data_IF_793979914302
#
_entry.id   IF_793979914302
#
_cell.length_a   1.000
_cell.length_b   1.000
_cell.length_c   1.000
_cell.angle_alpha   90.00
_cell.angle_beta   90.00
_cell.angle_gamma   90.00
#
_symmetry.space_group_name_H-M   'P 1'
#
loop_
_entity.id
_entity.type
_entity.pdbx_description
1 polymer ?
#
# COMPACT_ATOMS: atom_id res chain seq x y z
N UNK A 1 -1.26 15.07 -6.97
CA UNK A 1 -0.71 14.92 -5.71
C UNK A 1 -0.78 13.18 -5.78
N UNK A 2 0.18 12.49 -5.27
CA UNK A 2 -0.28 11.37 -5.16
C UNK A 2 -0.37 10.73 -3.81
N UNK A 3 -1.82 10.52 -3.30
CA UNK A 3 -2.59 10.20 -2.18
C UNK A 3 -2.94 8.52 -2.24
N UNK A 4 -2.77 8.02 -0.69
CA UNK A 4 -3.11 7.22 -0.33
C UNK A 4 -3.93 7.45 0.85
N UNK A 5 -5.32 6.19 0.93
CA UNK A 5 -6.07 5.99 2.23
C UNK A 5 -6.34 5.02 2.37
N UNK A 6 -6.29 4.89 3.71
CA UNK A 6 -5.75 3.55 4.26
C UNK A 6 -7.11 3.44 5.25
N UNK A 7 -7.58 4.15 6.15
CA UNK A 7 -8.73 4.16 7.18
C UNK A 7 -9.98 3.76 6.95
N UNK A 8 -10.08 2.49 5.91
CA UNK A 8 -11.39 2.04 5.30
C UNK A 8 -10.58 1.43 3.94
N UNK A 9 -11.81 1.39 2.55
CA UNK A 9 -11.62 1.00 1.53
C UNK A 9 -10.12 0.98 1.30
N UNK A 10 -9.10 0.49 0.79
CA UNK A 10 -7.45 1.08 0.31
C UNK A 10 -8.01 1.24 -1.01
N UNK A 11 -7.32 2.99 -1.25
CA UNK A 11 -7.31 3.87 -2.63
C UNK A 11 -6.03 3.77 -2.52
N UNK A 12 -5.65 4.21 -3.64
CA UNK A 12 -4.87 5.28 -4.18
C UNK A 12 -5.22 5.85 -5.35
N UNK A 13 -4.12 7.37 -5.37
CA UNK A 13 -4.52 8.32 -6.28
C UNK A 13 -2.73 8.48 -7.37
N UNK A 14 -2.66 7.87 -8.35
CA UNK A 14 -1.23 8.61 -8.87
C UNK A 14 -0.90 9.62 -9.35
N UNK A 15 -1.55 10.70 -8.92
CA UNK A 15 -1.65 12.45 -9.23
C UNK A 15 -2.75 12.88 -9.96
N UNK A 16 -3.62 11.61 -10.85
CA UNK A 16 -4.27 12.19 -12.02
C UNK A 16 -6.00 12.63 -11.09
N UNK A 17 -6.13 12.74 -10.22
CA UNK A 17 -7.12 12.69 -9.71
C UNK A 17 -8.33 11.31 -10.03
N UNK A 18 -7.93 10.14 -9.89
CA UNK A 18 -8.85 9.06 -10.32
C UNK A 18 -7.95 7.67 -9.55
N UNK A 19 -8.62 6.97 -8.43
CA UNK A 19 -8.41 6.01 -7.70
C UNK A 19 -7.67 4.90 -9.04
N UNK A 20 -6.32 4.49 -8.25
CA UNK A 20 -5.66 3.03 -9.18
C UNK A 20 -6.12 1.96 -8.89
N UNK A 21 -5.87 0.88 -9.97
CA UNK A 21 -6.20 0.47 -9.77
C UNK A 21 -5.03 -1.00 -8.95
N UNK A 22 -5.71 -1.17 -7.87
CA UNK A 22 -4.26 -1.89 -6.87
C UNK A 22 -4.07 -3.25 -7.00
N UNK A 23 -4.92 -3.77 -8.24
CA UNK A 23 -4.47 -5.32 -8.16
C UNK A 23 -5.34 -6.22 -7.22
N UNK A 24 -4.78 -7.73 -6.86
CA UNK A 24 -5.62 -8.46 -5.99
C UNK A 24 -4.94 -8.40 -4.69
N UNK A 25 -5.87 -8.90 -4.10
CA UNK A 25 -5.99 -8.87 -2.76
C UNK A 25 -3.84 -8.98 -2.10
N UNK A 26 -3.55 -9.58 -2.08
CA UNK A 26 -1.96 -9.47 -2.10
C UNK A 26 -1.14 -8.51 -2.12
N UNK A 27 -1.34 -8.02 -3.06
CA UNK A 27 -0.56 -6.67 -3.66
C UNK A 27 -0.96 -5.39 -3.00
N UNK A 28 -2.01 -5.58 -2.92
CA UNK A 28 -2.40 -4.53 -1.74
C UNK A 28 -2.07 -4.72 -0.23
N UNK A 29 -1.97 -5.95 0.20
CA UNK A 29 -1.65 -5.86 1.55
C UNK A 29 -0.24 -5.37 1.63
N UNK A 30 0.32 -6.05 0.66
CA UNK A 30 2.10 -5.64 0.37
C UNK A 30 2.12 -3.84 0.71
N UNK A 31 1.46 -3.47 -0.43
CA UNK A 31 1.40 -1.91 -0.29
C UNK A 31 0.69 -1.56 1.13
N UNK A 32 -0.15 -1.90 1.76
CA UNK A 32 -0.63 -1.66 3.24
C UNK A 32 0.37 -1.31 4.03
N UNK A 33 1.26 -2.52 3.45
CA UNK A 33 2.30 -2.68 5.02
C UNK A 33 3.49 -2.03 4.67
N UNK A 34 3.77 -1.57 3.54
CA UNK A 34 4.91 -0.63 3.43
C UNK A 34 4.31 0.87 3.54
N UNK A 35 3.12 0.95 3.51
CA UNK A 35 2.61 2.35 3.66
C UNK A 35 2.47 2.73 4.99
N UNK A 36 2.11 1.60 6.20
CA UNK A 36 2.31 1.77 7.59
C UNK A 36 3.66 2.02 8.12
N UNK A 37 5.11 1.91 7.34
CA UNK A 37 6.19 2.69 7.27
C UNK A 37 7.00 3.70 6.15
N UNK A 38 5.81 4.48 6.07
CA UNK A 38 6.29 4.95 4.59
C UNK A 38 7.41 6.17 4.99
N UNK A 39 8.36 6.25 4.62
CA UNK A 39 9.70 7.06 4.42
C UNK A 39 10.34 5.98 5.21
N UNK A 40 10.12 4.57 5.37
CA UNK A 40 11.48 4.02 6.21
C UNK A 40 11.75 2.84 5.28
N UNK A 41 12.63 1.91 5.05
CA UNK A 41 12.90 0.61 4.83
C UNK A 41 12.53 -0.08 5.39
N UNK A 42 11.34 -1.35 4.70
CA UNK A 42 11.02 -2.40 4.93
C UNK A 42 11.75 -3.68 4.68
N UNK A 43 12.64 -4.68 5.53
CA UNK A 43 13.46 -6.06 5.42
C UNK A 43 12.32 -6.89 4.63
N UNK A 44 13.21 -7.29 3.70
CA UNK A 44 11.56 -8.33 2.91
C UNK A 44 11.15 -9.69 3.54
N UNK A 45 12.26 -9.59 4.94
CA UNK A 45 11.45 -10.96 5.44
C UNK A 45 10.78 -10.60 6.86
N UNK A 46 10.44 -9.28 7.32
CA UNK A 46 9.94 -8.53 8.11
C UNK A 46 8.31 -8.27 6.82
N UNK A 47 8.54 -7.72 6.01
CA UNK A 47 7.18 -7.51 4.81
C UNK A 47 6.42 -9.21 4.71
N UNK A 48 7.17 -10.05 4.90
CA UNK A 48 6.66 -11.49 4.54
C UNK A 48 5.80 -11.67 5.66
N UNK A 49 6.62 -11.61 6.51
CA UNK A 49 5.58 -11.61 8.29
C UNK A 49 4.37 -11.15 8.30
N UNK A 50 4.52 -10.00 7.98
CA UNK A 50 3.09 -8.89 7.67
C UNK A 50 1.73 -9.25 6.75
N UNK A 51 2.61 -9.65 5.74
CA UNK A 51 1.79 -10.28 4.52
C UNK A 51 0.96 -11.88 4.76
N UNK A 52 1.92 -12.46 5.17
CA UNK A 52 1.17 -14.12 5.72
C UNK A 52 0.94 -14.41 7.13
#
# INVERSE_FOLDING_TARGET
MREFRLLGSMEADAGGGEPAALGPSRQRTVLAALLVDAGRVVPIDELADRVW
#
